data_IF_514790857422
#
_entry.id   IF_514790857422
#
_cell.length_a   1.000
_cell.length_b   1.000
_cell.length_c   1.000
_cell.angle_alpha   90.00
_cell.angle_beta   90.00
_cell.angle_gamma   90.00
#
_symmetry.space_group_name_H-M   'P 1'
#
loop_
_entity.id
_entity.type
_entity.pdbx_description
1 polymer ?
#
# COMPACT_ATOMS: atom_id res chain seq x y z
N UNK A 1 -2.32 -42.38 -0.01
CA UNK A 1 -3.27 -41.72 -0.30
C UNK A 1 -2.45 -40.39 0.13
N UNK A 2 -2.57 -39.26 -0.70
CA UNK A 2 -1.78 -38.48 -0.68
C UNK A 2 -3.01 -37.16 -0.19
N UNK A 3 -2.97 -37.25 1.40
CA UNK A 3 -3.91 -35.54 1.40
C UNK A 3 -3.51 -34.80 0.85
N UNK A 4 -3.74 -33.84 0.12
CA UNK A 4 -3.41 -32.51 -0.43
C UNK A 4 -3.94 -31.80 0.41
N UNK A 5 -2.94 -31.24 1.67
CA UNK A 5 -4.01 -29.40 2.60
C UNK A 5 -4.38 -28.87 1.47
N UNK A 6 -5.77 -28.81 1.05
CA UNK A 6 -6.21 -27.48 0.67
C UNK A 6 -5.88 -26.58 0.96
N UNK A 7 -4.74 -25.39 0.97
CA UNK A 7 -4.91 -24.11 1.20
C UNK A 7 -5.97 -23.33 0.38
N UNK A 8 -6.46 -22.39 1.25
CA UNK A 8 -7.65 -21.68 0.41
C UNK A 8 -7.22 -20.44 -0.08
N UNK A 9 -5.86 -20.17 1.05
CA UNK A 9 -4.99 -19.08 0.44
C UNK A 9 -3.46 -19.28 -0.03
N UNK A 10 -3.02 -18.19 -0.71
CA UNK A 10 -1.66 -18.13 -1.15
C UNK A 10 -1.06 -17.79 -0.42
N UNK A 11 -1.02 -17.52 0.80
CA UNK A 11 -0.23 -17.37 1.71
C UNK A 11 1.02 -18.62 2.92
N UNK A 12 2.29 -18.22 3.00
CA UNK A 12 2.84 -19.48 3.21
C UNK A 12 2.29 -20.56 4.55
N UNK A 13 1.36 -19.77 5.50
CA UNK A 13 0.82 -20.26 6.31
C UNK A 13 -0.92 -21.17 5.81
N UNK A 14 -0.82 -20.40 4.44
CA UNK A 14 -2.53 -21.21 4.29
C UNK A 14 -3.49 -20.66 4.81
N UNK A 15 -3.05 -19.61 5.42
CA UNK A 15 -4.53 -19.19 6.35
C UNK A 15 -4.38 -17.56 6.18
N UNK A 16 -5.23 -16.58 6.41
CA UNK A 16 -5.09 -14.98 6.63
C UNK A 16 -4.22 -14.82 7.67
N UNK A 17 -2.79 -14.18 6.89
CA UNK A 17 -1.56 -13.67 8.12
C UNK A 17 -1.64 -12.58 8.97
N UNK A 18 -1.70 -12.30 10.52
CA UNK A 18 -1.83 -10.87 11.24
C UNK A 18 -0.32 -10.68 11.19
N UNK A 19 0.63 -11.61 11.31
CA UNK A 19 2.06 -11.55 11.10
C UNK A 19 2.43 -12.24 9.52
N UNK A 20 3.23 -10.98 8.58
CA UNK A 20 3.28 -11.52 7.60
C UNK A 20 5.00 -12.05 7.57
N UNK A 21 5.33 -12.89 6.89
CA UNK A 21 6.84 -13.41 6.72
C UNK A 21 7.51 -12.94 5.28
N UNK A 22 6.40 -12.65 4.91
CA UNK A 22 6.89 -12.14 3.27
C UNK A 22 7.01 -10.43 3.83
N UNK A 23 6.76 -9.97 4.39
CA UNK A 23 7.05 -8.48 4.50
C UNK A 23 7.84 -8.32 5.47
N UNK A 24 7.98 -9.70 6.76
CA UNK A 24 9.41 -9.19 7.76
C UNK A 24 10.53 -9.47 6.32
N UNK A 25 10.68 -10.17 5.35
CA UNK A 25 11.75 -11.05 4.67
C UNK A 25 12.03 -9.49 3.59
N UNK A 26 10.90 -8.26 3.31
CA UNK A 26 10.84 -7.36 2.44
C UNK A 26 11.19 -6.13 3.45
N UNK A 27 11.19 -5.95 4.36
CA UNK A 27 11.46 -4.74 5.75
C UNK A 27 13.34 -5.50 5.90
N UNK A 28 13.19 -6.42 5.99
CA UNK A 28 14.57 -7.01 5.97
C UNK A 28 15.85 -6.76 5.40
N UNK A 29 15.49 -6.26 4.05
CA UNK A 29 15.99 -6.24 2.65
C UNK A 29 16.12 -4.83 1.99
N UNK A 30 14.89 -3.99 2.17
CA UNK A 30 14.77 -2.99 1.23
C UNK A 30 15.28 -2.02 2.07
N UNK A 31 16.18 -1.01 1.52
CA UNK A 31 16.55 0.03 1.76
C UNK A 31 15.18 1.27 1.57
N UNK A 32 14.46 1.94 2.58
CA UNK A 32 13.49 2.61 2.41
C UNK A 32 13.74 4.02 2.87
N UNK A 33 13.16 5.27 1.85
CA UNK A 33 13.27 6.58 2.31
C UNK A 33 12.44 7.36 3.20
N UNK A 34 13.25 8.19 3.98
CA UNK A 34 12.92 8.35 4.89
C UNK A 34 11.02 9.05 5.55
N UNK A 35 10.51 8.41 6.37
CA UNK A 35 9.54 7.87 6.76
C UNK A 35 8.03 6.91 5.92
N UNK A 36 9.21 6.14 5.08
CA UNK A 36 8.44 5.02 4.44
C UNK A 36 8.55 3.82 5.58
N UNK A 37 7.60 3.13 5.98
CA UNK A 37 7.50 1.88 6.99
C UNK A 37 7.38 0.41 6.75
N UNK A 38 7.72 -0.33 6.27
CA UNK A 38 7.28 -1.92 6.07
C UNK A 38 7.44 -2.73 7.17
N UNK A 39 5.98 -3.24 8.38
CA UNK A 39 6.36 -3.85 9.32
C UNK A 39 5.19 -5.31 8.89
N UNK A 40 6.09 -6.57 9.71
CA UNK A 40 5.12 -7.67 9.40
C UNK A 40 3.99 -7.66 10.13
N UNK A 41 3.57 -6.82 10.93
CA UNK A 41 2.43 -6.79 12.00
C UNK A 41 1.84 -5.08 11.26
N UNK A 42 0.80 -5.35 11.27
CA UNK A 42 -0.62 -4.39 11.21
C UNK A 42 -0.46 -3.15 12.29
N UNK A 43 0.56 -2.21 12.42
CA UNK A 43 0.85 -1.14 12.88
C UNK A 43 0.00 0.13 12.42
N UNK A 44 -0.25 1.48 13.16
CA UNK A 44 -0.58 2.37 12.67
C UNK A 44 0.90 3.11 12.34
N UNK A 45 0.97 3.88 10.79
CA UNK A 45 1.86 4.84 10.33
C UNK A 45 1.19 5.64 9.70
N UNK A 46 1.27 7.00 10.50
CA UNK A 46 0.86 8.42 9.73
C UNK A 46 1.26 8.36 8.33
N UNK A 47 0.34 7.82 7.17
CA UNK A 47 0.68 8.36 5.71
C UNK A 47 1.63 10.07 5.23
N UNK A 48 2.29 10.39 4.82
CA UNK A 48 2.35 11.04 3.63
C UNK A 48 1.10 12.63 3.67
N UNK A 49 1.28 13.21 4.02
CA UNK A 49 0.08 14.27 4.00
C UNK A 49 -0.90 14.12 4.71
N UNK A 50 -1.16 13.19 5.82
CA UNK A 50 -1.94 12.74 7.07
C UNK A 50 -2.56 14.08 7.42
N UNK A 51 -3.67 13.69 8.44
CA UNK A 51 -4.17 14.60 9.14
C UNK A 51 -2.80 15.05 9.75
N UNK A 52 -2.46 14.67 10.67
CA UNK A 52 -0.85 15.10 11.08
C UNK A 52 0.51 15.60 10.67
N UNK A 53 -0.06 15.44 9.37
CA UNK A 53 1.07 16.78 8.76
C UNK A 53 0.75 18.03 9.20
N UNK A 54 2.18 18.79 9.34
CA UNK A 54 2.09 20.01 9.52
C UNK A 54 1.99 21.05 8.54
N UNK A 55 1.55 20.59 7.35
CA UNK A 55 0.78 21.63 6.25
C UNK A 55 -0.63 21.58 5.91
N UNK A 56 -1.01 20.35 7.22
CA UNK A 56 -2.82 20.78 7.89
C UNK A 56 -3.06 22.16 8.25
N UNK A 57 -2.28 23.07 8.97
CA UNK A 57 -2.23 24.10 9.16
C UNK A 57 -2.50 25.12 8.40
N UNK A 58 -1.93 25.02 7.07
CA UNK A 58 -2.14 25.67 6.28
C UNK A 58 -2.96 25.52 5.18
N UNK A 59 -3.32 24.17 4.80
CA UNK A 59 -4.57 23.60 4.23
C UNK A 59 -5.04 22.79 5.13
N UNK A 60 -6.00 22.85 5.75
CA UNK A 60 -7.10 22.26 6.85
C UNK A 60 -8.08 21.06 6.15
N UNK A 61 -8.05 20.89 4.54
CA UNK A 61 -8.96 20.12 4.06
C UNK A 61 -8.48 19.37 3.34
N UNK A 62 -8.88 18.19 3.41
CA UNK A 62 -8.00 16.55 3.14
C UNK A 62 -8.76 16.30 1.68
N UNK A 63 -8.15 16.27 0.85
CA UNK A 63 -9.00 15.81 -0.84
C UNK A 63 -8.52 14.59 -0.86
N UNK A 64 -9.81 13.92 -0.87
CA UNK A 64 -10.21 12.00 -0.90
C UNK A 64 -10.88 12.05 -2.16
N UNK A 65 -10.61 10.85 -3.00
CA UNK A 65 -11.76 10.91 -3.88
C UNK A 65 -11.24 9.80 -5.04
N UNK A 66 -12.10 9.33 -5.80
CA UNK A 66 -11.89 8.48 -7.20
C UNK A 66 -12.59 9.40 -7.84
N UNK A 67 -12.82 9.89 -9.58
CA UNK A 67 -13.65 9.97 -10.30
C UNK A 67 -14.85 9.18 -10.54
N UNK A 68 -15.97 9.48 -10.53
CA UNK A 68 -16.79 8.55 -10.84
C UNK A 68 -17.69 8.67 -11.87
N UNK A 69 -16.88 9.15 -12.42
CA UNK A 69 -17.24 9.41 -14.31
C UNK A 69 -16.17 9.89 -15.39
N UNK A 70 -14.90 9.30 -15.33
CA UNK A 70 -13.89 9.14 -17.01
C UNK A 70 -13.73 7.98 -16.90
N UNK A 71 -14.08 7.58 -17.99
CA UNK A 71 -12.89 6.67 -19.05
C UNK A 71 -11.84 7.40 -19.08
N UNK A 72 -10.62 6.47 -18.35
CA UNK A 72 -9.09 7.09 -19.14
C UNK A 72 -9.08 8.15 -20.23
N UNK A 73 -8.33 9.36 -19.51
CA UNK A 73 -8.23 9.95 -20.37
C UNK A 73 -7.32 9.64 -21.14
N UNK A 74 -7.27 9.15 -22.36
CA UNK A 74 -6.63 8.44 -23.65
C UNK A 74 -5.56 9.47 -23.98
N UNK A 75 -4.31 9.39 -23.07
CA UNK A 75 -2.88 9.65 -24.06
C UNK A 75 -3.05 9.40 -25.19
N UNK A 76 -3.22 10.48 -25.85
CA UNK A 76 -2.38 10.67 -26.85
C UNK A 76 -1.94 12.12 -27.13
N UNK A 77 -0.78 12.68 -26.26
CA UNK A 77 0.32 13.41 -26.28
C UNK A 77 1.43 12.75 -27.80
N UNK A 78 0.26 13.37 -29.00
CA UNK A 78 1.19 13.28 -30.20
C UNK A 78 1.05 14.47 -30.75
N UNK A 79 2.51 14.92 -31.05
CA UNK A 79 1.89 16.62 -31.97
C UNK A 79 1.69 17.49 -30.78
N UNK A 80 3.05 18.00 -30.10
CA UNK A 80 3.06 19.67 -30.32
C UNK A 80 5.25 19.18 -30.17
N UNK A 81 5.94 19.84 -30.93
CA UNK A 81 6.99 20.24 -30.85
C UNK A 81 7.88 19.18 -29.99
#
# INVERSE_FOLDING_TARGET
MKIRRQTHWTTPSGKIEIYSQALADIAATWELPEGDVIEPLPIYTPGFESYQDPLNKQYPLQLTGSTINLAFTQLTATLMC
#
